data_IF_768362864614
#
_entry.id   IF_768362864614
#
_cell.length_a   1.000
_cell.length_b   1.000
_cell.length_c   1.000
_cell.angle_alpha   90.00
_cell.angle_beta   90.00
_cell.angle_gamma   90.00
#
_symmetry.space_group_name_H-M   'P 1'
#
loop_
_entity.id
_entity.type
_entity.pdbx_description
1 polymer ?
#
# COMPACT_ATOMS: atom_id res chain seq x y z
N UNK A 1 -27.23 10.98 0.20
CA UNK A 1 -26.27 10.39 0.29
C UNK A 1 -24.71 9.96 -0.46
N UNK A 2 -25.45 10.20 -1.34
CA UNK A 2 -24.81 9.97 -2.80
C UNK A 2 -23.98 11.03 -3.33
N UNK A 3 -24.33 12.10 -2.95
CA UNK A 3 -23.78 13.15 -3.15
C UNK A 3 -22.41 13.53 -2.07
N UNK A 4 -22.97 12.81 -0.91
CA UNK A 4 -22.29 13.29 0.31
C UNK A 4 -20.45 12.61 0.14
N UNK A 5 -20.31 11.47 -0.92
CA UNK A 5 -19.42 10.60 -0.73
C UNK A 5 -18.60 11.23 -1.66
N UNK A 6 -19.35 11.90 -2.79
CA UNK A 6 -18.69 12.53 -3.98
C UNK A 6 -18.00 13.98 -3.10
N UNK A 7 -18.07 14.50 -2.41
CA UNK A 7 -17.97 15.88 -2.24
C UNK A 7 -16.84 15.60 -0.90
N UNK A 8 -16.87 14.45 -0.28
CA UNK A 8 -15.54 14.06 0.65
C UNK A 8 -14.86 13.86 -0.37
N UNK A 9 -15.06 12.64 -1.56
CA UNK A 9 -13.33 12.48 -2.66
C UNK A 9 -13.02 14.00 -3.23
N UNK A 10 -14.25 15.16 -3.24
CA UNK A 10 -13.51 15.93 -3.68
C UNK A 10 -12.73 16.95 -3.04
N UNK A 11 -13.53 16.52 -2.20
CA UNK A 11 -12.88 17.63 -0.85
C UNK A 11 -11.14 16.99 -0.30
N UNK A 12 -11.08 15.67 0.01
CA UNK A 12 -10.32 14.68 0.00
C UNK A 12 -8.99 15.10 -1.07
N UNK A 13 -9.33 15.50 -2.70
CA UNK A 13 -8.82 15.88 -3.58
C UNK A 13 -7.95 17.31 -3.85
N UNK A 14 -8.53 17.95 -3.08
CA UNK A 14 -7.94 19.70 -3.07
C UNK A 14 -6.54 19.90 -2.30
N UNK A 15 -6.22 20.89 -3.28
CA UNK A 15 -4.38 20.90 -2.77
C UNK A 15 -4.07 20.87 -0.95
N UNK A 16 -5.14 21.37 -0.30
CA UNK A 16 -4.86 21.36 1.30
C UNK A 16 -6.43 20.91 1.96
N UNK A 17 -7.10 19.83 1.93
CA UNK A 17 -8.14 19.65 2.74
C UNK A 17 -8.27 19.59 4.41
N UNK A 18 -6.61 19.81 5.23
CA UNK A 18 -6.51 19.72 6.24
C UNK A 18 -6.99 20.61 7.51
N UNK A 19 -7.59 21.85 6.91
CA UNK A 19 -8.36 22.79 7.58
C UNK A 19 -9.71 22.59 7.87
N UNK A 20 -10.54 22.04 5.95
CA UNK A 20 -11.59 21.48 6.22
C UNK A 20 -11.96 20.26 7.37
N UNK A 21 -11.11 19.30 7.33
CA UNK A 21 -11.28 17.84 7.90
C UNK A 21 -11.23 18.09 8.75
N UNK A 22 -10.32 18.94 9.73
CA UNK A 22 -10.42 19.22 11.37
C UNK A 22 -11.54 20.20 11.41
N UNK A 23 -12.06 21.14 10.86
CA UNK A 23 -13.61 21.83 11.15
C UNK A 23 -14.61 20.92 11.11
N UNK A 24 -14.83 19.70 10.17
CA UNK A 24 -15.11 18.54 10.23
C UNK A 24 -15.50 17.81 11.46
N UNK A 25 -14.14 17.38 12.13
CA UNK A 25 -13.75 17.31 13.56
C UNK A 25 -14.60 17.72 14.49
N UNK A 26 -13.96 19.04 14.59
CA UNK A 26 -14.56 19.66 15.65
C UNK A 26 -15.48 20.04 16.14
N UNK A 27 -16.81 19.99 14.55
CA UNK A 27 -18.11 20.02 14.79
C UNK A 27 -19.19 18.85 14.70
N UNK A 28 -18.08 17.71 14.87
CA UNK A 28 -18.67 16.16 14.93
C UNK A 28 -19.27 15.50 13.87
N UNK A 29 -19.43 16.66 12.69
CA UNK A 29 -19.64 16.09 10.94
C UNK A 29 -18.81 15.09 10.53
N UNK A 30 -17.57 14.94 11.07
CA UNK A 30 -16.51 14.01 10.66
C UNK A 30 -16.71 12.82 10.76
N UNK A 31 -17.08 12.53 12.09
CA UNK A 31 -17.86 11.11 12.93
C UNK A 31 -18.81 10.41 12.79
N UNK A 32 -19.60 12.00 12.23
CA UNK A 32 -21.19 11.35 11.42
C UNK A 32 -21.28 10.50 10.14
N UNK A 33 -20.32 11.42 9.25
CA UNK A 33 -19.74 10.59 7.75
C UNK A 33 -18.90 9.20 7.62
N UNK A 34 -17.88 9.99 8.56
CA UNK A 34 -16.39 8.97 8.57
C UNK A 34 -16.33 8.07 9.97
N UNK A 35 -17.29 7.27 10.49
CA UNK A 35 -17.22 6.74 12.01
C UNK A 35 -15.79 6.77 12.18
N UNK A 36 -14.75 6.92 12.67
CA UNK A 36 -13.37 6.41 13.30
C UNK A 36 -12.23 6.42 12.39
N UNK A 37 -12.77 7.85 11.63
CA UNK A 37 -11.28 8.54 10.68
C UNK A 37 -10.91 9.90 12.18
N UNK A 38 -9.49 9.58 11.11
CA UNK A 38 -8.86 10.66 12.15
C UNK A 38 -8.01 11.70 10.83
N UNK A 39 -7.80 13.33 11.58
CA UNK A 39 -7.14 13.93 10.49
C UNK A 39 -6.02 14.58 11.23
N UNK A 40 -5.34 13.55 12.06
CA UNK A 40 -4.39 14.36 12.61
C UNK A 40 -3.17 13.80 11.47
N UNK A 41 -3.16 12.80 10.92
CA UNK A 41 -2.47 12.96 9.68
C UNK A 41 -2.19 13.47 8.32
N UNK A 42 -3.63 13.74 8.00
CA UNK A 42 -4.01 14.86 6.77
C UNK A 42 -3.09 16.17 6.93
N UNK A 43 -2.60 16.84 7.26
CA UNK A 43 -1.88 17.87 7.46
C UNK A 43 -0.13 17.43 6.96
N UNK A 44 0.13 16.31 7.67
CA UNK A 44 1.82 15.59 7.66
C UNK A 44 1.61 15.28 6.23
N UNK A 45 0.75 14.80 5.88
CA UNK A 45 0.36 13.91 4.86
C UNK A 45 0.59 15.22 3.61
N UNK A 46 0.03 16.01 3.68
CA UNK A 46 -0.24 17.35 2.55
C UNK A 46 1.27 17.77 2.30
N UNK A 47 2.13 18.14 3.85
CA UNK A 47 3.38 18.29 3.65
C UNK A 47 4.37 17.46 2.40
N UNK A 48 4.00 15.99 3.04
CA UNK A 48 5.58 15.14 2.62
C UNK A 48 4.75 15.25 1.01
N UNK A 49 3.37 15.49 0.45
CA UNK A 49 3.27 15.29 -0.70
C UNK A 49 4.14 16.37 -1.03
N UNK A 50 3.55 17.81 -0.78
CA UNK A 50 3.90 18.72 -1.56
C UNK A 50 5.87 19.04 -1.12
N UNK A 51 6.89 18.31 -0.48
CA UNK A 51 7.96 18.35 -0.34
C UNK A 51 8.29 17.14 -2.06
N UNK A 52 8.22 16.16 -2.24
CA UNK A 52 8.02 15.03 -2.98
C UNK A 52 7.93 15.39 -4.37
N UNK A 53 6.65 16.34 -4.14
CA UNK A 53 6.17 16.91 -5.69
C UNK A 53 4.97 16.11 -5.89
N UNK A 54 4.21 15.18 -5.06
CA UNK A 54 3.17 13.91 -5.37
C UNK A 54 2.02 14.77 -5.75
N UNK A 55 1.21 14.73 -6.83
CA UNK A 55 -0.08 15.13 -6.52
C UNK A 55 -0.91 14.50 -6.12
N UNK A 56 -1.82 15.45 -5.20
CA UNK A 56 -3.11 14.82 -4.46
C UNK A 56 -4.03 13.40 -4.75
N UNK A 57 -3.83 12.75 -4.11
CA UNK A 57 -4.56 11.76 -3.86
C UNK A 57 -6.07 11.12 -3.19
N UNK A 58 -6.91 11.36 -3.19
CA UNK A 58 -8.08 11.12 -2.57
C UNK A 58 -8.04 10.14 -1.81
N UNK A 59 -8.14 8.72 -2.36
CA UNK A 59 -6.94 7.25 -1.34
C UNK A 59 -6.27 7.37 -0.83
N UNK A 60 -5.04 8.28 -1.33
CA UNK A 60 -3.77 8.16 -0.08
C UNK A 60 -4.31 9.14 0.95
N UNK A 61 -4.78 9.92 0.98
CA UNK A 61 -5.48 10.62 1.98
C UNK A 61 -6.52 10.38 2.72
N UNK A 62 -7.71 9.14 2.24
CA UNK A 62 -8.24 8.53 2.76
C UNK A 62 -8.03 7.09 3.12
N UNK A 63 -6.23 6.96 2.95
CA UNK A 63 -5.76 5.40 3.70
C UNK A 63 -5.44 6.15 5.24
N UNK A 64 -4.98 7.30 5.09
CA UNK A 64 -4.45 8.29 6.20
C UNK A 64 -5.33 8.36 7.39
N UNK A 65 -6.37 8.91 6.86
CA UNK A 65 -7.53 9.26 7.88
C UNK A 65 -7.77 7.48 8.14
N UNK A 66 -8.11 6.36 7.92
CA UNK A 66 -9.06 5.33 8.61
C UNK A 66 -10.50 5.17 8.45
N UNK A 67 -11.20 5.06 9.43
CA UNK A 67 -12.27 4.99 9.25
C UNK A 67 -13.42 3.36 8.93
N UNK A 68 -14.23 3.40 9.24
CA UNK A 68 -15.32 2.44 8.98
C UNK A 68 -16.08 2.02 8.26
N UNK A 69 -16.44 0.91 7.54
CA UNK A 69 -17.17 0.79 6.42
C UNK A 69 -17.37 1.75 5.24
N UNK A 70 -16.16 2.30 4.57
CA UNK A 70 -15.71 3.31 3.48
C UNK A 70 -16.80 3.20 2.75
N UNK A 71 -16.63 2.05 2.14
CA UNK A 71 -16.42 1.61 0.71
C UNK A 71 -18.65 1.85 0.63
N UNK A 72 -19.75 1.71 1.71
CA UNK A 72 -20.54 1.84 1.49
C UNK A 72 -21.38 3.18 2.33
N UNK A 73 -20.28 3.66 2.79
CA UNK A 73 -20.59 5.12 3.42
C UNK A 73 -20.18 6.24 2.35
N UNK A 74 -18.95 6.09 1.88
CA UNK A 74 -18.71 7.24 0.39
C UNK A 74 -18.83 6.24 -0.79
N UNK A 75 -19.42 5.08 -1.10
CA UNK A 75 -19.97 4.75 -2.47
C UNK A 75 -19.10 4.31 -3.45
N UNK A 76 -17.80 4.04 -2.38
CA UNK A 76 -16.33 3.43 -3.34
C UNK A 76 -16.80 2.63 -4.41
N UNK A 77 -15.98 2.87 -5.83
CA UNK A 77 -15.99 2.03 -6.61
C UNK A 77 -15.08 0.63 -6.29
N UNK A 78 -15.35 0.00 -6.90
CA UNK A 78 -14.63 -1.60 -6.97
C UNK A 78 -12.98 -1.13 -7.07
N UNK A 79 -12.48 -0.25 -8.19
CA UNK A 79 -11.40 0.23 -8.35
C UNK A 79 -10.60 0.75 -7.38
N UNK A 80 -11.56 1.85 -6.90
CA UNK A 80 -11.33 2.57 -5.38
C UNK A 80 -11.19 1.78 -4.00
N UNK A 81 -11.86 1.11 -3.76
CA UNK A 81 -11.67 -0.09 -2.64
C UNK A 81 -10.36 -0.68 -2.67
N UNK A 82 -10.34 -1.42 -3.83
CA UNK A 82 -8.91 -2.17 -4.21
C UNK A 82 -8.09 -1.61 -4.20
N UNK A 83 -8.04 0.04 -4.35
CA UNK A 83 -6.56 0.82 -4.46
C UNK A 83 -6.73 1.29 -2.64
N UNK A 84 -7.41 1.55 -1.99
CA UNK A 84 -7.53 1.97 -0.81
C UNK A 84 -6.97 0.62 0.27
N UNK A 85 -7.36 -0.62 -0.05
CA UNK A 85 -7.11 -1.74 0.59
C UNK A 85 -5.64 -2.06 0.26
N UNK A 86 -4.99 -2.13 -0.80
CA UNK A 86 -3.61 -2.38 -1.36
C UNK A 86 -2.53 -1.09 -0.62
N UNK A 87 -3.14 -0.02 -0.62
CA UNK A 87 -2.50 0.93 -0.17
C UNK A 87 -2.20 0.47 1.69
N UNK A 88 -3.41 0.32 1.87
CA UNK A 88 -3.18 0.08 3.40
C UNK A 88 -2.61 -1.01 3.89
N UNK A 89 -2.72 -2.35 3.03
CA UNK A 89 -1.70 -3.46 3.24
C UNK A 89 -0.48 -3.76 2.95
N UNK A 90 -0.11 -2.10 1.73
CA UNK A 90 1.47 -2.39 1.48
C UNK A 90 2.20 -1.23 2.98
N UNK A 91 1.52 -0.65 3.63
CA UNK A 91 2.16 0.16 4.44
C UNK A 91 2.80 -0.95 5.61
N UNK A 92 2.37 -1.94 6.30
CA UNK A 92 2.57 -3.10 6.83
C UNK A 92 3.95 -3.84 6.47
N UNK A 93 4.76 -3.76 4.97
CA UNK A 93 5.33 -4.26 4.72
C UNK A 93 6.58 -3.28 4.34
N UNK A 94 7.81 -3.79 4.46
CA UNK A 94 9.00 -3.20 3.65
C UNK A 94 8.81 -2.61 2.44
N UNK A 95 9.38 -1.26 2.09
CA UNK A 95 9.31 -0.85 0.78
C UNK A 95 9.58 -2.10 -0.62
N UNK A 96 10.78 -2.71 -0.30
CA UNK A 96 10.60 -3.28 -1.34
C UNK A 96 10.13 -4.74 -2.14
N UNK A 97 9.88 -5.46 -0.59
CA UNK A 97 8.14 -5.76 -0.94
C UNK A 97 7.13 -5.91 -1.23
N UNK A 98 6.48 -4.61 -0.40
CA UNK A 98 5.44 -3.99 -1.12
C UNK A 98 5.52 -3.43 -2.26
N UNK A 99 6.42 -2.56 -2.96
CA UNK A 99 6.74 -2.55 -4.26
C UNK A 99 6.85 -3.82 -5.42
N UNK A 100 7.28 -4.64 -4.91
CA UNK A 100 7.51 -5.85 -5.82
C UNK A 100 6.01 -7.02 -5.99
N UNK A 101 5.30 -6.41 -5.05
CA UNK A 101 3.87 -7.16 -4.83
C UNK A 101 2.72 -6.56 -4.91
N UNK A 102 3.13 -4.98 -4.99
CA UNK A 102 1.66 -4.21 -5.36
C UNK A 102 1.96 -3.04 -6.35
N UNK A 103 3.50 -2.84 -6.78
CA UNK A 103 3.64 -2.03 -7.95
C UNK A 103 4.03 -1.08 -7.21
N UNK A 104 5.03 0.09 -8.18
CA UNK A 104 5.33 1.65 -7.83
C UNK A 104 4.46 2.58 -7.00
N UNK A 105 2.96 2.78 -8.01
CA UNK A 105 1.91 3.58 -7.52
C UNK A 105 1.54 3.65 -6.20
N UNK A 106 1.16 1.79 -5.43
CA UNK A 106 1.09 1.98 -4.27
C UNK A 106 2.08 1.74 -2.89
N UNK A 107 2.83 1.36 -3.36
CA UNK A 107 4.44 1.57 -2.47
C UNK A 107 4.29 2.91 -2.38
N UNK A 108 4.41 3.93 -2.91
CA UNK A 108 4.72 4.86 -3.13
C UNK A 108 3.68 5.73 -2.32
N UNK A 109 2.51 5.13 -2.49
CA UNK A 109 1.27 6.20 -1.66
C UNK A 109 1.10 5.52 0.16
N UNK A 110 1.67 4.26 0.14
CA UNK A 110 1.71 3.64 1.65
C UNK A 110 2.88 3.92 2.36
N UNK A 111 4.28 4.43 1.45
CA UNK A 111 5.43 5.23 2.05
C UNK A 111 5.12 6.06 2.69
N UNK A 112 4.69 6.93 1.69
CA UNK A 112 3.87 8.67 2.01
C UNK A 112 2.90 8.55 3.24
N UNK A 113 1.56 7.71 3.67
CA UNK A 113 1.16 7.33 4.52
C UNK A 113 1.16 6.82 5.62
N UNK A 114 2.30 5.87 5.64
CA UNK A 114 3.26 5.69 6.91
C UNK A 114 4.28 6.90 7.45
N UNK A 115 5.09 7.66 6.49
CA UNK A 115 5.59 8.90 6.64
C UNK A 115 4.81 9.63 7.72
N UNK A 116 3.40 9.75 7.24
CA UNK A 116 2.76 10.78 7.66
C UNK A 116 1.65 10.51 8.70
N UNK A 117 1.83 9.44 8.81
CA UNK A 117 1.19 8.69 10.24
C UNK A 117 1.74 8.40 11.60
N UNK A 118 3.55 8.26 11.56
CA UNK A 118 4.36 8.18 12.14
C UNK A 118 5.11 9.71 12.59
N UNK A 119 4.62 10.84 11.57
CA UNK A 119 5.39 12.02 11.71
C UNK A 119 7.12 11.76 11.34
N UNK A 120 6.98 10.77 10.85
CA UNK A 120 8.94 10.83 10.02
C UNK A 120 8.70 11.21 8.78
N UNK A 121 10.38 11.90 8.59
CA UNK A 121 10.43 11.93 6.98
C UNK A 121 10.69 10.63 6.58
N UNK A 122 10.27 11.16 4.75
CA UNK A 122 10.37 10.21 3.97
C UNK A 122 11.62 9.41 3.82
N UNK A 123 11.84 8.42 3.67
CA UNK A 123 13.36 7.61 3.23
C UNK A 123 13.52 7.74 2.02
N UNK A 124 14.09 8.68 1.75
CA UNK A 124 14.70 8.20 -0.03
C UNK A 124 15.04 7.09 -0.75
N UNK A 125 15.90 6.48 0.26
CA UNK A 125 16.12 5.34 -0.62
C UNK A 125 14.84 4.06 -0.04
N UNK A 126 14.19 4.04 0.77
CA UNK A 126 13.07 3.11 0.44
C UNK A 126 12.49 3.39 -0.52
N UNK A 127 12.24 4.66 -0.86
CA UNK A 127 11.18 4.48 -1.90
C UNK A 127 12.22 4.37 -3.17
N UNK A 128 13.25 4.60 -3.74
CA UNK A 128 14.53 4.18 -4.48
C UNK A 128 14.42 2.55 -4.65
N UNK A 129 14.21 1.81 -3.60
CA UNK A 129 14.28 0.48 -3.51
C UNK A 129 12.92 -0.26 -4.13
N UNK A 130 12.10 0.25 -3.42
CA UNK A 130 10.52 0.19 -3.83
C UNK A 130 10.52 0.46 -5.00
N UNK A 131 10.76 1.48 -5.75
CA UNK A 131 10.61 1.76 -7.37
C UNK A 131 11.60 0.16 -8.11
N UNK A 132 12.80 0.33 -7.98
CA UNK A 132 13.33 -0.72 -8.44
C UNK A 132 12.55 -2.69 -8.47
N UNK A 133 12.13 -2.69 -6.79
CA UNK A 133 11.28 -3.65 -6.45
C UNK A 133 9.79 -3.89 -7.63
N UNK A 134 9.01 -3.13 -7.97
CA UNK A 134 7.99 -2.90 -8.70
C UNK A 134 8.43 -3.48 -9.76
N UNK A 135 9.71 -3.45 -10.58
CA UNK A 135 10.14 -3.93 -12.24
C UNK A 135 10.62 -5.53 -11.71
N UNK A 136 10.85 -6.13 -10.52
CA UNK A 136 11.44 -7.08 -10.60
C UNK A 136 10.30 -8.68 -10.63
N UNK A 137 10.96 -9.80 -11.59
CA UNK A 137 10.33 -11.16 -11.69
C UNK A 137 10.81 -11.88 -11.10
N UNK A 138 10.22 -12.73 -10.58
CA UNK A 138 10.41 -14.04 -10.18
C UNK A 138 10.64 -14.70 -10.60
N UNK A 139 12.38 -15.26 -9.87
CA UNK A 139 13.07 -16.27 -11.03
C UNK A 139 12.74 -17.47 -11.57
N UNK A 140 11.85 -18.17 -10.66
CA UNK A 140 11.04 -19.48 -10.76
C UNK A 140 9.93 -19.40 -11.29
N UNK A 141 9.34 -21.17 -12.00
CA UNK A 141 8.03 -20.82 -12.59
C UNK A 141 7.86 -22.13 -11.81
N UNK A 142 6.41 -22.76 -12.03
CA UNK A 142 6.02 -24.25 -11.84
C UNK A 142 6.85 -25.21 -12.46
N UNK A 143 6.90 -24.77 -13.41
CA UNK A 143 7.90 -26.05 -14.84
C UNK A 143 9.77 -26.27 -13.85
N UNK A 144 10.14 -25.69 -13.13
CA UNK A 144 11.16 -25.93 -12.76
C UNK A 144 11.32 -26.37 -11.40
N UNK A 145 9.91 -27.04 -10.51
CA UNK A 145 9.70 -27.97 -9.63
C UNK A 145 9.47 -29.20 -10.12
N UNK A 146 8.49 -29.25 -11.01
CA UNK A 146 7.79 -30.49 -12.11
C UNK A 146 9.36 -30.88 -12.07
N UNK A 147 8.92 -32.41 -12.17
CA UNK A 147 7.73 -33.52 -11.72
C UNK A 147 7.77 -33.63 -9.98
N UNK A 148 8.74 -32.84 -9.49
CA UNK A 148 9.26 -33.42 -7.99
C UNK A 148 8.33 -33.08 -7.03
N UNK A 149 7.16 -31.94 -7.66
CA UNK A 149 5.83 -31.23 -6.67
C UNK A 149 5.24 -31.20 -7.52
N UNK A 150 3.97 -31.48 -6.88
CA UNK A 150 2.79 -31.01 -8.03
C UNK A 150 1.53 -30.41 -6.77
N UNK A 151 0.33 -30.42 -7.45
CA UNK A 151 -0.97 -29.56 -6.80
C UNK A 151 -0.31 -28.99 -5.93
N UNK A 152 -0.90 -28.51 -4.80
CA UNK A 152 -1.04 -27.73 -3.44
C UNK A 152 0.66 -27.87 -3.29
N UNK A 153 0.95 -29.13 -3.26
CA UNK A 153 2.54 -28.74 -2.92
C UNK A 153 3.35 -27.75 -3.45
N UNK A 154 3.47 -27.98 -4.71
CA UNK A 154 3.21 -26.95 -5.92
C UNK A 154 3.44 -25.64 -5.51
N UNK A 155 2.44 -25.47 -4.89
CA UNK A 155 1.67 -23.97 -4.81
C UNK A 155 2.62 -23.22 -3.28
N UNK A 156 2.53 -24.16 -2.71
CA UNK A 156 2.99 -23.80 -1.08
C UNK A 156 4.49 -23.37 -1.35
N UNK A 157 5.46 -24.50 -2.02
CA UNK A 157 6.78 -24.44 -2.43
C UNK A 157 7.11 -22.71 -2.91
N UNK A 158 6.63 -22.93 -4.21
CA UNK A 158 6.60 -21.89 -5.54
C UNK A 158 6.16 -20.06 -4.44
N UNK A 159 5.19 -20.40 -3.14
CA UNK A 159 5.13 -19.24 -2.58
C UNK A 159 6.66 -19.58 -1.58
N UNK A 160 6.77 -19.90 -0.71
CA UNK A 160 8.11 -20.50 0.23
C UNK A 160 9.03 -19.86 -0.62
N UNK A 161 9.33 -20.19 -1.70
CA UNK A 161 11.17 -19.60 -2.19
C UNK A 161 10.95 -18.01 -2.59
N UNK A 162 9.34 -17.83 -3.20
CA UNK A 162 9.42 -16.46 -3.55
C UNK A 162 9.26 -15.31 -2.38
N UNK A 163 9.08 -15.83 -0.80
CA UNK A 163 9.22 -14.92 0.31
C UNK A 163 10.66 -15.28 0.56
N UNK A 164 11.70 -16.50 0.64
CA UNK A 164 12.73 -16.66 0.73
C UNK A 164 14.12 -15.69 -0.55
N UNK A 165 13.21 -15.36 -1.66
CA UNK A 165 13.92 -14.48 -2.54
C UNK A 165 13.83 -13.08 -2.31
N UNK A 166 12.35 -12.43 -1.58
CA UNK A 166 12.11 -11.34 -1.26
C UNK A 166 13.12 -10.96 0.01
N UNK A 167 12.90 -12.12 1.10
CA UNK A 167 13.92 -12.09 2.32
C UNK A 167 15.19 -11.52 2.34
N UNK A 168 15.53 -12.34 0.70
CA UNK A 168 17.14 -12.24 0.70
C UNK A 168 17.21 -10.84 -0.31
N UNK A 169 16.72 -10.03 0.10
CA UNK A 169 16.04 -8.57 -0.80
C UNK A 169 16.65 -8.84 -2.05
N UNK A 170 15.98 -9.76 -2.82
CA UNK A 170 15.87 -10.60 -4.25
C UNK A 170 17.39 -10.56 -4.65
N UNK A 171 18.67 -11.25 -3.99
CA UNK A 171 19.74 -11.42 -4.36
C UNK A 171 19.99 -12.87 -4.28
N UNK A 172 19.05 -13.85 -4.10
CA UNK A 172 19.10 -15.02 -4.55
C UNK A 172 18.85 -15.38 -6.24
N UNK A 173 19.73 -16.52 -6.72
CA UNK A 173 19.60 -16.47 -7.93
C UNK A 173 18.90 -17.94 -8.40
N UNK A 174 17.62 -18.01 -9.65
CA UNK A 174 17.73 -19.17 -9.85
C UNK A 174 18.08 -20.80 -9.09
N UNK A 175 19.58 -20.77 -9.36
CA UNK A 175 20.02 -21.98 -9.01
C UNK A 175 20.19 -22.42 -7.61
N UNK A 176 20.22 -20.93 -6.28
CA UNK A 176 20.00 -21.18 -4.98
C UNK A 176 18.88 -21.52 -4.84
N UNK A 177 17.61 -20.86 -4.95
CA UNK A 177 16.33 -20.79 -4.73
C UNK A 177 15.96 -22.50 -5.10
N UNK A 178 16.30 -23.12 -6.51
CA UNK A 178 16.43 -24.36 -7.08
C UNK A 178 17.00 -25.58 -5.42
N UNK A 179 18.08 -24.90 -5.07
CA UNK A 179 18.93 -25.83 -4.50
C UNK A 179 18.20 -25.80 -2.55
N UNK A 180 17.25 -24.51 -2.38
CA UNK A 180 16.55 -24.83 -1.34
C UNK A 180 15.20 -25.55 -1.84
N UNK A 181 14.84 -25.47 -2.40
CA UNK A 181 13.50 -26.46 -2.41
C UNK A 181 14.01 -27.79 -2.54
N UNK A 182 14.89 -28.50 -2.68
CA UNK A 182 15.44 -29.80 -2.71
C UNK A 182 16.09 -29.90 -1.46
N UNK A 183 16.33 -28.93 -0.46
CA UNK A 183 16.91 -29.33 1.10
C UNK A 183 15.54 -29.73 2.11
N UNK A 184 14.22 -28.77 1.62
CA UNK A 184 12.89 -28.64 2.44
C UNK A 184 12.41 -30.50 2.10
N UNK A 185 12.91 -31.39 1.42
CA UNK A 185 12.38 -32.79 1.08
C UNK A 185 12.69 -33.98 2.33
#
# INVERSE_FOLDING_TARGET
RERIGAEILKLLGADNPAPAVAGMRSTGVLGMILPGSEDYAVAPLVLVEAELGVTPDAMRRLAVMGGKHLRSRLRLSRKQTEKLKAIRSATELTGEEAGYRYGWEIVRDAILVRAATLGTPVDLKELQSAQAAATRVFPLSAADLMPGLQGPALGAALKDLEQHWIDSHFQLKRSELLALASKDR
#
